data_IF_170222675518
#
_entry.id   IF_170222675518
#
_cell.length_a   1.000
_cell.length_b   1.000
_cell.length_c   1.000
_cell.angle_alpha   90.00
_cell.angle_beta   90.00
_cell.angle_gamma   90.00
#
_symmetry.space_group_name_H-M   'P 1'
#
loop_
_entity.id
_entity.type
_entity.pdbx_description
1 polymer ?
#
# COMPACT_ATOMS: atom_id res chain seq x y z
N UNK A 1 -9.04 -4.55 -17.01
CA UNK A 1 -8.87 -3.22 -17.16
C UNK A 1 -7.63 -2.50 -16.09
N UNK A 2 -6.98 -1.72 -16.59
CA UNK A 2 -5.93 -0.79 -16.87
C UNK A 2 -4.89 -1.15 -15.43
N UNK A 3 -3.98 -1.48 -16.00
CA UNK A 3 -2.29 -1.49 -15.57
C UNK A 3 -1.80 -0.11 -15.42
N UNK A 4 -2.49 0.41 -14.08
CA UNK A 4 -2.05 1.81 -13.85
C UNK A 4 -0.47 2.04 -12.96
N UNK A 5 0.48 1.53 -14.30
CA UNK A 5 1.67 1.39 -13.82
C UNK A 5 2.30 2.51 -13.54
N UNK A 6 1.78 3.09 -12.17
CA UNK A 6 2.75 4.21 -11.68
C UNK A 6 4.09 3.96 -11.39
N UNK A 7 4.73 4.41 -12.33
CA UNK A 7 6.37 4.49 -12.99
C UNK A 7 6.95 5.22 -11.72
N UNK A 8 7.04 4.03 -10.62
CA UNK A 8 7.77 5.00 -9.26
C UNK A 8 9.33 5.34 -10.10
N UNK A 9 9.98 6.00 -10.49
CA UNK A 9 11.41 6.84 -10.59
C UNK A 9 12.07 6.61 -9.21
N UNK A 10 12.88 6.27 -9.37
CA UNK A 10 13.46 5.52 -8.07
C UNK A 10 14.64 6.76 -7.87
N UNK A 11 13.91 7.64 -6.70
CA UNK A 11 14.60 8.85 -6.73
C UNK A 11 13.54 9.17 -5.00
N UNK A 12 14.38 8.72 -4.05
CA UNK A 12 13.82 8.71 -2.61
C UNK A 12 13.40 10.17 -2.22
N UNK A 13 12.09 10.71 -2.24
CA UNK A 13 11.50 11.49 -0.96
C UNK A 13 9.85 10.64 -0.85
N UNK A 14 9.53 10.86 -0.21
CA UNK A 14 7.97 10.88 0.45
C UNK A 14 7.07 11.81 -0.05
N UNK A 15 7.36 12.86 -1.29
CA UNK A 15 6.57 13.62 -2.25
C UNK A 15 5.84 12.70 -3.34
N UNK A 16 6.32 11.93 -3.21
CA UNK A 16 6.01 10.68 -4.54
C UNK A 16 4.55 10.29 -4.25
N UNK A 17 5.05 9.66 -3.13
CA UNK A 17 3.65 8.94 -2.60
C UNK A 17 2.15 9.96 -2.39
N UNK A 18 1.24 9.02 -3.22
CA UNK A 18 0.17 9.84 -3.36
C UNK A 18 -0.67 10.28 -2.22
N UNK A 19 -1.16 11.21 -1.96
CA UNK A 19 -1.79 11.79 -0.45
C UNK A 19 -2.95 10.80 0.06
N UNK A 20 -3.79 10.73 -1.62
CA UNK A 20 -4.89 10.02 -1.72
C UNK A 20 -5.12 8.66 -0.95
N UNK A 21 -5.67 8.47 0.03
CA UNK A 21 -5.64 6.74 0.74
C UNK A 21 -5.64 5.97 -0.42
N UNK A 22 -6.92 6.04 -1.13
CA UNK A 22 -7.38 4.78 -2.19
C UNK A 22 -5.74 5.00 -3.08
N UNK A 23 -5.07 5.87 -3.55
CA UNK A 23 -4.53 5.69 -4.80
C UNK A 23 -3.24 5.33 -4.17
N UNK A 24 -2.59 5.64 -2.54
CA UNK A 24 -1.86 4.94 -1.93
C UNK A 24 -1.81 3.24 -1.75
N UNK A 25 -3.00 2.79 -1.27
CA UNK A 25 -3.58 1.79 -1.47
C UNK A 25 -3.19 0.83 -2.80
N UNK A 26 -3.89 1.22 -3.53
CA UNK A 26 -3.47 0.64 -4.52
C UNK A 26 -2.16 0.47 -5.39
N UNK A 27 -1.09 2.06 -5.02
CA UNK A 27 0.01 2.07 -5.44
C UNK A 27 1.11 0.32 -4.61
N UNK A 28 0.78 0.27 -3.08
CA UNK A 28 1.31 -0.59 -2.51
C UNK A 28 0.70 -1.72 -2.59
N UNK A 29 -0.28 -1.81 -3.22
CA UNK A 29 -0.92 -3.30 -3.25
C UNK A 29 -0.11 -4.21 -4.78
N UNK A 30 0.31 -2.98 -5.97
CA UNK A 30 0.79 -3.36 -7.31
C UNK A 30 1.89 -3.79 -6.84
N UNK A 31 3.14 -2.84 -5.95
CA UNK A 31 4.31 -3.35 -5.98
C UNK A 31 4.57 -4.77 -4.68
N UNK A 32 3.57 -4.65 -4.06
CA UNK A 32 3.82 -5.96 -3.31
C UNK A 32 2.91 -7.08 -3.62
N UNK A 33 2.57 -7.14 -5.08
CA UNK A 33 1.62 -7.94 -5.62
C UNK A 33 3.20 -8.70 -6.65
N UNK A 34 3.65 -8.28 -7.54
CA UNK A 34 4.82 -8.36 -8.56
C UNK A 34 6.24 -8.52 -7.85
N UNK A 35 6.14 -8.79 -6.36
CA UNK A 35 6.87 -9.69 -5.66
C UNK A 35 8.23 -8.94 -5.39
N UNK A 36 8.63 -7.58 -6.13
CA UNK A 36 9.73 -6.93 -5.87
C UNK A 36 9.97 -6.50 -4.45
N UNK A 37 8.91 -7.00 -3.37
CA UNK A 37 9.42 -6.52 -1.95
C UNK A 37 8.30 -8.04 -1.03
N UNK A 38 8.63 -8.45 -0.45
CA UNK A 38 8.88 -9.56 0.42
C UNK A 38 7.76 -9.20 1.18
N UNK A 39 7.81 -8.23 2.24
CA UNK A 39 7.41 -7.02 3.10
C UNK A 39 6.89 -6.09 2.78
N UNK A 40 5.96 -5.32 3.29
CA UNK A 40 5.65 -3.70 3.64
C UNK A 40 6.98 -2.95 4.06
N UNK A 41 7.12 -3.95 5.06
CA UNK A 41 8.70 -2.81 5.73
C UNK A 41 9.49 -2.29 4.80
N UNK A 42 10.15 -3.66 3.98
CA UNK A 42 11.31 -3.76 3.00
C UNK A 42 10.86 -2.32 1.78
N UNK A 43 9.00 -2.29 1.86
CA UNK A 43 9.39 -1.49 0.88
C UNK A 43 9.01 0.35 1.44
N UNK A 44 8.63 0.08 2.43
CA UNK A 44 8.50 1.69 3.23
C UNK A 44 9.92 2.11 3.47
N UNK A 45 10.68 1.03 3.68
CA UNK A 45 12.30 1.22 4.17
C UNK A 45 13.07 1.63 2.68
N UNK A 46 12.43 1.23 1.43
CA UNK A 46 12.90 1.85 0.38
C UNK A 46 12.61 3.56 0.18
N UNK A 47 11.14 3.29 0.13
CA UNK A 47 10.89 4.88 0.13
C UNK A 47 11.18 5.86 1.22
N UNK A 48 11.88 5.40 2.83
CA UNK A 48 11.88 6.58 3.45
C UNK A 48 10.60 6.62 4.40
N UNK A 49 9.82 5.48 4.74
CA UNK A 49 8.80 6.04 5.81
C UNK A 49 9.24 4.71 6.49
N UNK A 50 8.02 5.04 7.63
CA UNK A 50 7.80 3.89 8.94
C UNK A 50 6.40 2.97 8.31
N UNK A 51 6.60 1.65 8.11
CA UNK A 51 5.27 1.16 8.26
C UNK A 51 4.68 0.87 8.75
N UNK A 52 4.68 1.40 10.23
CA UNK A 52 3.43 1.70 11.48
C UNK A 52 2.74 2.89 11.13
N UNK A 53 3.42 4.14 10.26
CA UNK A 53 3.14 5.52 10.02
C UNK A 53 1.83 5.25 8.85
N UNK A 54 1.99 4.12 7.64
CA UNK A 54 1.55 3.91 7.01
C UNK A 54 -0.10 3.32 7.01
N UNK A 55 0.50 2.05 8.04
CA UNK A 55 -0.95 1.22 8.77
C UNK A 55 -1.51 2.23 9.54
N UNK A 56 -1.26 3.11 10.34
CA UNK A 56 -2.09 3.87 10.87
C UNK A 56 -2.75 4.97 10.15
N UNK A 57 -2.28 5.74 9.44
CA UNK A 57 -2.70 6.74 7.89
C UNK A 57 -3.87 6.03 7.94
N UNK A 58 -3.65 4.57 6.60
CA UNK A 58 -4.26 3.82 6.12
C UNK A 58 -5.73 3.69 6.60
N UNK A 59 -5.36 2.79 8.23
CA UNK A 59 -6.22 2.93 9.13
C UNK A 59 -7.11 3.68 9.47
N UNK A 60 -6.73 4.97 9.72
CA UNK A 60 -7.52 6.01 9.69
C UNK A 60 -8.84 6.53 8.80
N UNK A 61 -8.33 5.99 7.39
CA UNK A 61 -8.99 6.27 6.57
C UNK A 61 -10.09 5.25 5.63
N UNK A 62 -9.64 4.13 6.46
CA UNK A 62 -10.25 2.96 6.33
C UNK A 62 -10.31 1.79 5.97
N UNK A 63 -9.09 1.72 6.03
CA UNK A 63 -7.99 0.59 5.07
C UNK A 63 -7.04 -0.32 6.03
N UNK A 64 -7.10 -1.74 6.13
CA UNK A 64 -6.03 -2.60 6.80
C UNK A 64 -5.38 -3.38 5.88
N UNK A 65 -3.71 -3.50 6.79
CA UNK A 65 -3.66 -3.85 6.12
C UNK A 65 -3.56 -5.43 6.43
N UNK A 66 -3.20 -6.79 5.21
CA UNK A 66 -3.63 -8.16 5.30
C UNK A 66 -1.95 -9.04 5.18
N UNK A 67 -1.30 -9.30 6.55
CA UNK A 67 -0.09 -9.95 6.22
C UNK A 67 -0.13 -11.14 5.63
N UNK A 68 -1.77 -11.95 5.27
CA UNK A 68 -1.94 -13.26 4.64
C UNK A 68 -1.80 -12.73 3.28
N UNK A 69 -2.21 -11.90 2.51
CA UNK A 69 -2.54 -11.24 1.41
C UNK A 69 -1.36 -10.36 0.77
N UNK A 70 -0.66 -10.21 1.66
CA UNK A 70 0.40 -9.20 1.37
C UNK A 70 -0.24 -7.70 1.12
N UNK A 71 -1.51 -7.72 1.07
CA UNK A 71 -1.84 -5.91 0.18
C UNK A 71 -3.38 -5.40 1.39
N UNK A 72 -3.18 -4.66 1.08
CA UNK A 72 -4.69 -3.38 1.83
C UNK A 72 -5.36 -3.53 1.62
N UNK A 73 -6.80 -3.44 2.20
CA UNK A 73 -8.22 -3.88 1.47
C UNK A 73 -9.32 -2.51 2.63
N UNK A 74 -10.10 -2.44 2.22
CA UNK A 74 -11.05 -1.36 2.79
C UNK A 74 -11.55 -2.24 4.19
N UNK A 75 -11.72 -1.80 5.24
CA UNK A 75 -12.54 -2.14 6.33
C UNK A 75 -14.15 -2.70 6.05
N UNK A 76 -14.48 -3.97 6.21
CA UNK A 76 -15.64 -4.27 6.01
C UNK A 76 -15.92 -5.37 5.21
N UNK A 77 -14.60 -5.17 4.17
CA UNK A 77 -14.63 -5.98 2.92
C UNK A 77 -15.18 -7.64 3.18
N UNK A 78 -14.60 -7.85 4.57
CA UNK A 78 -15.00 -9.85 4.61
C UNK A 78 -16.19 -9.76 5.35
N UNK A 79 -17.37 -8.60 5.44
CA UNK A 79 -18.62 -8.79 5.77
C UNK A 79 -19.85 -9.36 4.60
N UNK A 80 -19.58 -9.45 4.24
CA UNK A 80 -20.39 -9.62 2.47
C UNK A 80 -20.06 -11.48 2.59
N UNK A 81 -19.72 -12.29 3.32
CA UNK A 81 -19.59 -13.40 3.15
C UNK A 81 -20.89 -14.09 4.36
N UNK A 82 -22.18 -13.86 4.68
CA UNK A 82 -22.80 -14.47 4.64
C UNK A 82 -24.11 -14.64 4.55
#
# INVERSE_FOLDING_TARGET
>A
MSTFVLRFNKNCDMDYLPKDPAILVSSVNMLLRDEEFDTLESLCYNFGTETKDIKDYLYGHGFVYSEKQRQFRPIGYDTVTK
#
